data_IF_164882850278
#
_entry.id   IF_164882850278
#
_cell.length_a   1.000
_cell.length_b   1.000
_cell.length_c   1.000
_cell.angle_alpha   90.00
_cell.angle_beta   90.00
_cell.angle_gamma   90.00
#
_symmetry.space_group_name_H-M   'P 1'
#
loop_
_entity.id
_entity.type
_entity.pdbx_description
1 polymer ?
#
# COMPACT_ATOMS: atom_id res chain seq x y z
N UNK A 1 -2.30 -0.38 36.76
CA UNK A 1 -2.49 -0.86 35.76
C UNK A 1 -1.43 -1.23 35.23
N UNK A 2 -1.33 -2.36 34.40
CA UNK A 2 -0.35 -3.02 33.29
C UNK A 2 -0.33 -3.16 31.92
N UNK A 3 0.40 -2.38 31.21
CA UNK A 3 1.00 -2.39 29.81
C UNK A 3 1.61 -3.53 29.50
N UNK A 4 0.55 -4.65 28.69
CA UNK A 4 1.72 -5.72 27.84
C UNK A 4 3.01 -5.09 27.33
N UNK A 5 3.90 -5.44 28.00
CA UNK A 5 5.43 -5.51 27.15
C UNK A 5 5.37 -6.43 25.92
N UNK A 6 5.84 -5.66 25.03
CA UNK A 6 6.26 -6.83 23.64
C UNK A 6 5.54 -6.80 23.24
N UNK A 7 4.02 -5.94 23.17
CA UNK A 7 3.14 -6.53 22.15
C UNK A 7 3.42 -5.62 21.00
N UNK A 8 3.83 -6.32 19.71
CA UNK A 8 3.51 -5.91 18.38
C UNK A 8 2.39 -6.00 17.50
N UNK A 9 2.13 -4.72 17.03
CA UNK A 9 0.81 -4.60 16.31
C UNK A 9 0.56 -3.16 15.88
N UNK A 10 -0.53 -3.24 15.42
CA UNK A 10 -1.09 -1.64 14.84
C UNK A 10 -0.59 -0.62 16.08
N UNK A 11 0.34 0.57 15.16
CA UNK A 11 0.98 1.79 15.74
C UNK A 11 2.40 1.06 16.63
N UNK A 12 3.03 0.15 16.25
CA UNK A 12 4.79 -0.29 16.22
C UNK A 12 5.16 -0.58 15.26
N UNK A 13 6.71 -1.24 15.01
CA UNK A 13 6.95 -1.29 14.02
C UNK A 13 7.39 -3.08 13.80
N UNK A 14 6.86 -3.27 13.03
CA UNK A 14 6.21 -5.02 12.73
C UNK A 14 7.63 -5.36 11.96
N UNK A 15 8.67 -6.36 12.29
CA UNK A 15 9.37 -7.41 11.66
C UNK A 15 8.16 -8.24 11.05
N UNK A 16 8.04 -8.03 9.35
CA UNK A 16 7.62 -9.21 8.40
C UNK A 16 8.06 -10.44 8.07
N UNK A 17 9.55 -10.24 8.01
CA UNK A 17 10.86 -11.34 7.55
C UNK A 17 11.33 -10.55 6.63
N UNK A 18 12.15 -12.17 6.06
CA UNK A 18 12.81 -11.63 5.06
C UNK A 18 12.23 -11.19 4.10
N UNK A 19 13.35 -10.10 3.41
CA UNK A 19 12.70 -9.65 1.87
C UNK A 19 12.24 -10.10 0.70
N UNK A 20 13.48 -11.40 0.90
CA UNK A 20 13.44 -12.34 -0.18
C UNK A 20 12.15 -13.40 -0.30
N UNK A 21 12.00 -13.90 1.12
CA UNK A 21 10.31 -14.19 1.28
C UNK A 21 9.59 -13.88 1.30
N UNK A 22 9.43 -12.83 1.37
CA UNK A 22 8.39 -11.68 1.62
C UNK A 22 8.17 -11.50 0.18
N UNK A 23 8.72 -11.35 -0.92
CA UNK A 23 8.77 -10.83 -2.50
C UNK A 23 8.00 -12.25 -2.91
N UNK A 24 8.59 -13.71 -2.22
CA UNK A 24 8.24 -14.66 -2.61
C UNK A 24 6.43 -15.17 -2.75
N UNK A 25 6.66 -14.45 -1.54
CA UNK A 25 5.02 -14.86 -0.45
C UNK A 25 3.83 -13.86 -1.21
N UNK A 26 4.55 -12.63 -1.63
CA UNK A 26 3.76 -11.42 -2.43
C UNK A 26 3.12 -12.33 -3.96
N UNK A 27 4.07 -12.97 -4.47
CA UNK A 27 3.78 -13.91 -5.70
C UNK A 27 3.16 -14.65 -5.72
N UNK A 28 3.20 -15.62 -4.76
CA UNK A 28 2.28 -16.98 -4.60
C UNK A 28 1.22 -16.67 -3.70
N UNK A 29 1.01 -15.10 -3.97
CA UNK A 29 -0.61 -14.47 -2.87
C UNK A 29 -1.03 -14.01 -4.25
N UNK A 30 -0.97 -13.88 -5.60
CA UNK A 30 -1.50 -13.47 -6.81
C UNK A 30 -1.13 -11.89 -6.13
N UNK A 31 0.49 -11.36 -5.67
CA UNK A 31 0.35 -9.71 -5.89
C UNK A 31 -0.07 -9.33 -4.47
N UNK A 32 -0.78 -10.11 -3.71
CA UNK A 32 -0.91 -9.03 -2.62
C UNK A 32 -0.71 -9.62 -1.22
N UNK A 33 -0.03 -9.19 -0.27
CA UNK A 33 0.54 -10.13 0.91
C UNK A 33 -0.48 -9.53 2.30
N UNK A 34 -1.51 -9.88 2.65
CA UNK A 34 -2.05 -9.36 3.68
C UNK A 34 -1.74 -9.46 4.90
N UNK A 35 -1.35 -8.22 6.14
CA UNK A 35 -0.90 -8.51 7.25
C UNK A 35 -1.48 -7.35 8.26
N UNK A 36 -2.43 -8.96 9.10
CA UNK A 36 -3.80 -7.99 9.79
C UNK A 36 -3.12 -7.66 10.95
N UNK A 37 -2.17 -7.76 11.36
CA UNK A 37 -1.37 -7.48 12.49
C UNK A 37 -0.99 -5.72 12.44
N UNK A 38 -1.28 -5.63 11.55
CA UNK A 38 -0.08 -4.04 10.68
C UNK A 38 -1.34 -3.51 10.37
N UNK A 39 -2.32 -3.76 10.19
CA UNK A 39 -3.72 -3.56 9.41
C UNK A 39 -3.53 -2.90 8.04
N UNK A 40 -2.76 -4.30 7.20
CA UNK A 40 -1.91 -3.73 5.94
C UNK A 40 -1.80 -4.33 5.02
N UNK A 41 -1.90 -4.11 3.64
CA UNK A 41 -1.23 -4.71 2.54
C UNK A 41 -0.09 -4.61 2.03
N UNK A 42 0.84 -5.88 1.92
CA UNK A 42 2.26 -5.48 1.34
C UNK A 42 2.08 -6.25 -0.27
N UNK A 43 2.46 -4.91 -1.29
CA UNK A 43 2.64 -5.26 -2.24
C UNK A 43 3.51 -5.07 -3.03
N UNK A 44 4.39 -5.97 -4.34
CA UNK A 44 5.43 -5.67 -4.82
C UNK A 44 5.36 -4.27 -5.68
N UNK A 45 6.16 -3.60 -5.37
CA UNK A 45 7.08 -2.32 -6.25
C UNK A 45 7.84 -2.83 -7.59
N UNK A 46 6.80 -2.52 -8.82
CA UNK A 46 7.93 -3.01 -9.92
C UNK A 46 8.97 -2.17 -10.26
N UNK A 47 9.71 -3.07 -11.13
CA UNK A 47 11.42 -2.76 -10.64
C UNK A 47 11.88 -1.63 -11.88
N UNK A 48 10.92 -1.37 -12.32
CA UNK A 48 10.44 -0.31 -13.75
C UNK A 48 10.17 0.97 -13.81
N UNK A 49 9.33 0.79 -12.03
CA UNK A 49 8.62 1.94 -12.38
C UNK A 49 9.13 2.77 -11.05
N UNK A 50 10.34 2.23 -9.80
CA UNK A 50 11.23 2.52 -9.21
C UNK A 50 11.88 3.99 -9.02
N UNK A 51 11.87 4.12 -10.59
CA UNK A 51 12.76 5.54 -10.61
C UNK A 51 11.37 6.61 -10.84
N UNK A 52 10.57 6.18 -11.12
CA UNK A 52 9.92 6.93 -11.66
C UNK A 52 8.95 7.51 -10.09
N UNK A 53 8.99 6.47 -9.18
CA UNK A 53 8.62 6.48 -7.96
C UNK A 53 9.47 7.25 -7.60
N UNK A 54 10.56 7.51 -7.43
CA UNK A 54 11.63 8.20 -6.41
C UNK A 54 11.41 9.94 -6.94
N UNK A 55 11.65 9.83 -8.19
CA UNK A 55 11.67 11.50 -8.52
C UNK A 55 10.05 11.56 -8.36
N UNK A 56 9.31 11.12 -8.53
CA UNK A 56 7.47 11.68 -8.70
C UNK A 56 7.37 12.12 -6.97
N UNK A 57 7.93 11.25 -5.70
CA UNK A 57 7.82 11.58 -4.59
C UNK A 57 8.65 12.29 -3.83
N UNK A 58 9.68 12.83 -4.69
CA UNK A 58 10.69 13.34 -4.16
C UNK A 58 10.37 14.81 -5.10
N UNK A 59 9.19 14.88 -5.31
CA UNK A 59 9.06 16.66 -6.35
C UNK A 59 8.66 17.43 -5.08
N UNK A 60 8.52 18.73 -5.54
CA UNK A 60 8.27 19.26 -4.39
C UNK A 60 7.22 19.47 -3.80
N UNK A 61 6.01 19.03 -4.78
CA UNK A 61 4.35 18.80 -4.44
C UNK A 61 4.49 17.61 -2.97
N UNK A 62 4.82 16.67 -3.38
CA UNK A 62 4.93 15.88 -2.57
C UNK A 62 6.41 15.28 -1.19
N UNK A 63 6.97 15.83 -1.45
CA UNK A 63 8.16 16.05 -0.50
C UNK A 63 7.77 16.35 1.15
N UNK A 64 6.98 17.48 1.17
CA UNK A 64 6.67 18.01 2.21
C UNK A 64 5.82 16.35 3.03
N UNK A 65 5.24 15.80 2.11
CA UNK A 65 4.36 14.56 3.00
C UNK A 65 5.31 13.38 3.34
N UNK A 66 6.11 13.22 2.30
CA UNK A 66 7.24 12.26 1.98
C UNK A 66 8.60 12.16 2.67
N UNK A 67 8.59 13.55 2.95
CA UNK A 67 10.48 14.21 3.49
C UNK A 67 10.95 12.84 4.66
N UNK A 68 11.86 12.31 4.36
CA UNK A 68 12.55 11.82 5.48
C UNK A 68 11.61 10.33 5.89
N UNK A 69 10.83 9.89 5.30
CA UNK A 69 10.06 8.55 4.91
C UNK A 69 10.49 7.66 3.69
N UNK A 70 11.33 6.42 4.46
CA UNK A 70 11.68 5.35 3.67
C UNK A 70 10.11 4.75 3.21
N UNK A 71 9.40 4.27 1.65
CA UNK A 71 8.74 4.03 1.66
C UNK A 71 8.52 2.63 0.73
N UNK A 72 9.86 2.16 0.61
CA UNK A 72 9.92 0.40 0.73
C UNK A 72 10.34 0.55 -1.11
N UNK A 73 10.41 1.34 -1.54
CA UNK A 73 10.61 1.83 -3.06
C UNK A 73 11.80 1.01 -3.57
N UNK A 74 12.61 1.53 -2.82
CA UNK A 74 14.00 0.68 -3.39
C UNK A 74 14.50 -0.90 -2.99
N UNK A 75 13.37 -1.11 -1.77
CA UNK A 75 13.39 -2.55 -1.31
C UNK A 75 12.52 -3.12 -2.39
N UNK A 76 11.61 -2.91 -2.90
CA UNK A 76 10.78 -3.47 -3.94
C UNK A 76 9.35 -3.54 -3.65
N UNK A 77 9.23 -3.16 -2.40
CA UNK A 77 7.59 -3.45 -1.65
C UNK A 77 7.47 -2.00 -1.37
N UNK A 78 5.97 -2.11 -1.18
CA UNK A 78 5.26 -0.53 -0.49
C UNK A 78 4.21 -1.43 0.45
N UNK A 79 3.87 -0.72 1.83
CA UNK A 79 3.14 -1.08 2.90
C UNK A 79 1.67 -0.13 2.76
N UNK A 80 0.57 -0.99 2.69
CA UNK A 80 -0.34 0.15 2.60
C UNK A 80 -1.61 -0.27 3.78
N UNK A 81 -1.52 0.88 4.07
CA UNK A 81 -3.03 1.09 4.99
C UNK A 81 -3.83 0.68 4.61
N UNK A 82 -5.05 -0.72 5.11
CA UNK A 82 -6.04 -1.45 4.33
C UNK A 82 -7.40 -0.02 4.71
N UNK A 83 -6.93 1.35 5.49
CA UNK A 83 -8.36 1.84 5.48
C UNK A 83 -8.42 3.07 4.19
N UNK A 84 -9.53 2.71 3.77
CA UNK A 84 -9.70 4.03 2.72
C UNK A 84 -9.42 5.13 3.22
N UNK A 85 -8.75 6.00 2.31
CA UNK A 85 -9.21 7.50 2.50
C UNK A 85 -10.24 8.26 2.77
N UNK A 86 -10.76 7.98 1.97
CA UNK A 86 -12.67 8.42 1.44
C UNK A 86 -13.28 8.53 3.28
N UNK A 87 -13.60 7.19 3.74
CA UNK A 87 -14.73 7.17 4.97
C UNK A 87 -13.89 5.66 5.93
N UNK A 88 -12.65 5.33 5.68
CA UNK A 88 -12.27 4.73 6.49
C UNK A 88 -12.91 3.09 6.30
N UNK A 89 -13.32 2.84 5.43
CA UNK A 89 -13.74 1.28 5.15
C UNK A 89 -12.10 0.75 4.53
N UNK A 90 -12.19 -0.52 5.03
CA UNK A 90 -11.62 -1.82 5.17
C UNK A 90 -11.57 -1.95 3.21
N UNK A 91 -10.45 -1.62 2.60
CA UNK A 91 -10.13 -1.97 1.29
C UNK A 91 -9.63 -3.24 0.87
N UNK A 92 -10.10 -4.32 0.51
CA UNK A 92 -10.21 -5.69 -0.29
C UNK A 92 -8.86 -5.21 -1.57
N UNK A 93 -8.19 -6.46 -1.98
CA UNK A 93 -8.25 -6.49 -3.20
C UNK A 93 -9.41 -7.16 -4.14
N UNK A 94 -8.68 -6.90 -5.79
CA UNK A 94 -9.09 -7.76 -6.26
C UNK A 94 -8.50 -8.64 -7.41
N UNK A 95 -8.71 -9.34 -6.90
CA UNK A 95 -7.50 -10.63 -7.97
C UNK A 95 -7.83 -10.34 -9.53
N UNK A 96 -8.96 -10.02 -10.36
CA UNK A 96 -9.59 -9.96 -11.02
C UNK A 96 -8.77 -9.07 -12.09
N UNK A 97 -8.68 -7.86 -11.09
CA UNK A 97 -8.47 -6.53 -11.65
C UNK A 97 -6.78 -6.37 -11.41
N UNK A 98 -6.26 -6.87 -10.23
CA UNK A 98 -4.88 -6.48 -10.04
C UNK A 98 -5.06 -5.08 -9.08
N UNK A 99 -6.26 -4.57 -8.40
CA UNK A 99 -6.18 -3.85 -7.78
C UNK A 99 -6.58 -3.39 -6.37
N UNK A 100 -6.71 -2.71 -6.09
CA UNK A 100 -7.64 -2.33 -4.66
C UNK A 100 -9.10 -1.81 -4.68
N UNK A 101 -9.68 -2.25 -4.81
CA UNK A 101 -11.60 -1.73 -4.71
C UNK A 101 -12.26 -1.95 -3.46
N UNK A 102 -12.62 -0.45 -3.10
CA UNK A 102 -13.71 -0.27 -1.33
C UNK A 102 -14.99 -0.22 -2.36
N UNK A 103 -15.11 -1.44 -1.33
CA UNK A 103 -17.19 -1.77 -1.67
C UNK A 103 -17.76 -0.95 -1.04
N UNK A 104 -17.40 0.14 -0.14
CA UNK A 104 -18.49 0.97 0.57
C UNK A 104 -18.78 2.08 -0.58
N UNK A 105 -17.62 2.12 -1.35
CA UNK A 105 -18.00 3.82 -2.24
C UNK A 105 -17.82 3.58 -3.46
N UNK A 106 -16.85 2.36 -3.66
CA UNK A 106 -16.54 2.36 -5.17
C UNK A 106 -14.98 2.90 -5.71
N UNK A 107 -14.28 3.68 -4.28
CA UNK A 107 -12.97 4.03 -4.40
C UNK A 107 -11.86 3.07 -4.93
N UNK A 108 -11.12 2.99 -6.26
CA UNK A 108 -10.13 2.42 -6.93
C UNK A 108 -8.52 2.82 -6.67
N UNK A 109 -7.99 1.90 -6.38
CA UNK A 109 -6.24 2.14 -6.36
C UNK A 109 -5.80 1.06 -6.93
N UNK A 110 -4.79 0.90 -7.80
CA UNK A 110 -3.71 0.28 -8.43
C UNK A 110 -3.01 -0.61 -7.24
N UNK A 111 -2.04 -1.31 -7.49
CA UNK A 111 -1.79 -2.40 -6.97
C UNK A 111 -0.45 -1.81 -5.43
N UNK A 112 0.21 -0.71 -6.20
CA UNK A 112 0.78 0.58 -5.05
C UNK A 112 -0.12 1.51 -4.39
N UNK A 113 -1.18 1.65 -4.68
CA UNK A 113 -2.40 1.96 -3.34
C UNK A 113 -2.61 3.50 -4.27
N UNK A 114 -1.99 3.36 -5.55
CA UNK A 114 -2.12 5.09 -6.20
C UNK A 114 -3.64 5.24 -6.86
N UNK A 115 -4.24 6.36 -6.32
CA UNK A 115 -6.37 6.33 -7.02
C UNK A 115 -5.98 6.24 -8.35
N UNK A 116 -7.18 5.21 -8.74
CA UNK A 116 -7.71 5.01 -10.12
C UNK A 116 -9.00 5.59 -10.16
N UNK A 117 -9.02 5.66 -9.58
CA UNK A 117 -11.08 6.02 -9.48
C UNK A 117 -12.08 5.65 -8.67
N UNK A 118 -13.08 6.33 -8.61
CA UNK A 118 -14.22 6.58 -7.23
C UNK A 118 -13.97 7.72 -6.33
N UNK A 119 -14.54 8.05 -5.55
CA UNK A 119 -15.11 9.11 -4.63
C UNK A 119 -13.50 9.88 -3.74
N UNK A 120 -12.62 8.80 -3.30
CA UNK A 120 -11.19 9.23 -2.80
C UNK A 120 -10.63 10.40 -2.77
N UNK A 121 -10.31 10.70 -1.65
CA UNK A 121 -9.62 12.69 -2.34
C UNK A 121 -7.95 11.94 -2.43
N UNK A 122 -7.58 11.05 -2.45
CA UNK A 122 -6.24 11.15 -2.26
C UNK A 122 -6.19 9.45 -2.71
N UNK A 123 -4.72 8.38 -3.07
CA UNK A 123 -4.60 7.33 -3.03
C UNK A 123 -4.16 6.68 -1.37
N UNK A 124 -3.67 5.41 -1.37
CA UNK A 124 -3.83 5.15 -0.10
C UNK A 124 -2.66 5.31 0.92
N UNK A 125 -3.22 5.49 2.06
CA UNK A 125 -2.16 5.50 2.73
C UNK A 125 -0.76 5.22 3.04
N UNK A 126 0.11 4.79 3.89
CA UNK A 126 1.19 4.33 3.36
C UNK A 126 2.16 4.11 4.78
N UNK A 127 2.42 3.06 5.24
CA UNK A 127 3.21 3.02 6.07
C UNK A 127 5.40 3.38 5.91
N UNK A 128 6.06 3.80 6.50
CA UNK A 128 7.37 3.64 6.92
C UNK A 128 7.56 2.47 6.41
N UNK A 129 9.01 2.07 5.84
CA UNK A 129 9.42 0.66 5.48
C UNK A 129 11.14 0.52 6.07
N UNK A 130 11.58 -0.19 6.76
CA UNK A 130 12.95 -0.39 6.57
C UNK A 130 13.34 -1.77 5.82
N UNK A 131 14.70 -1.89 5.80
CA UNK A 131 15.36 -2.83 5.52
C UNK A 131 16.56 -2.96 6.20
N UNK A 132 17.02 -3.68 6.59
CA UNK A 132 18.29 -3.95 7.60
C UNK A 132 18.69 -5.18 7.61
N UNK A 133 19.59 -5.62 7.14
CA UNK A 133 20.42 -7.07 7.14
C UNK A 133 19.17 -8.22 6.27
N UNK A 134 18.70 -7.84 5.50
CA UNK A 134 17.79 -8.79 4.21
C UNK A 134 15.94 -8.67 5.70
N UNK A 135 16.12 -7.78 6.74
CA UNK A 135 14.73 -8.26 7.41
C UNK A 135 14.27 -6.94 6.83
N UNK A 136 12.51 -7.15 6.56
CA UNK A 136 11.49 -6.04 6.32
C UNK A 136 10.85 -5.44 7.97
N UNK A 137 11.28 -4.39 7.76
CA UNK A 137 10.18 -3.50 9.19
C UNK A 137 9.24 -2.60 8.49
N UNK A 138 8.13 -3.22 8.72
CA UNK A 138 7.06 -1.82 8.33
C UNK A 138 6.97 -1.08 10.08
N UNK A 139 7.28 0.01 9.94
CA UNK A 139 7.04 0.95 11.17
C UNK A 139 5.29 1.47 10.99
N UNK A 140 4.54 0.89 11.57
CA UNK A 140 2.72 0.80 11.35
C UNK A 140 2.64 2.57 12.12
N UNK A 141 3.49 2.83 13.50
CA UNK A 141 3.02 4.09 13.75
C UNK A 141 3.30 5.30 13.05
N UNK A 142 4.13 4.92 11.77
CA UNK A 142 4.30 6.22 10.98
C UNK A 142 3.27 6.05 9.54
N UNK A 143 2.48 7.11 9.61
CA UNK A 143 1.48 6.42 8.76
C UNK A 143 1.97 7.82 7.64
N UNK A 144 2.50 7.67 6.38
CA UNK A 144 2.75 8.66 4.96
C UNK A 144 1.28 8.91 4.22
N UNK A 145 0.51 9.83 4.35
CA UNK A 145 -0.35 10.43 3.70
C UNK A 145 -0.46 9.63 1.81
N UNK A 146 -1.09 8.81 1.78
CA UNK A 146 -1.17 8.77 -0.04
C UNK A 146 -0.76 9.89 -0.82
N UNK A 147 -0.69 9.42 -2.24
CA UNK A 147 -0.65 10.31 -3.02
C UNK A 147 -1.65 11.29 -3.44
N UNK A 148 -1.35 12.31 -4.09
CA UNK A 148 -2.47 13.14 -4.65
C UNK A 148 -3.23 12.46 -5.81
N UNK A 149 -4.57 12.94 -6.01
CA UNK A 149 -4.82 11.80 -7.49
C UNK A 149 -3.96 12.61 -8.64
N UNK A 150 -4.09 11.52 -9.79
CA UNK A 150 -3.04 12.01 -10.73
C UNK A 150 -1.71 11.39 -10.63
N UNK A 151 -1.44 10.92 -9.39
CA UNK A 151 -0.36 10.27 -9.63
C UNK A 151 -0.09 8.67 -9.99
N UNK A 152 0.64 8.03 -11.00
CA UNK A 152 0.51 6.89 -11.55
C UNK A 152 1.72 6.44 -11.95
N UNK A 153 2.77 6.17 -11.08
CA UNK A 153 4.18 5.31 -11.29
C UNK A 153 3.91 4.55 -11.67
N UNK A 154 3.49 3.57 -11.24
CA UNK A 154 3.31 2.35 -12.36
C UNK A 154 2.84 2.07 -13.40
N UNK A 155 1.54 3.05 -13.55
CA UNK A 155 1.42 3.15 -15.31
C UNK A 155 -0.06 1.84 -15.20
N UNK A 156 -0.32 0.67 -14.30
CA UNK A 156 -0.77 -0.13 -14.27
C UNK A 156 -2.42 -0.02 -14.64
N UNK A 157 -2.41 -0.56 -15.43
CA UNK A 157 -4.17 -0.53 -15.92
C UNK A 157 -4.89 -1.65 -15.21
N UNK A 158 -6.14 -1.81 -15.20
CA UNK A 158 -6.86 -3.20 -14.39
C UNK A 158 -6.85 -4.12 -15.32
N UNK A 159 -5.95 -5.23 -15.05
CA UNK A 159 -5.49 -6.48 -15.61
C UNK A 159 -7.11 -7.37 -15.85
N UNK A 160 -8.48 -7.14 -15.91
CA UNK A 160 -9.13 -7.77 -16.06
C UNK A 160 -10.56 -7.13 -15.00
N UNK A 161 -11.66 -7.95 -15.20
CA UNK A 161 -12.75 -7.11 -14.49
C UNK A 161 -12.52 -6.55 -13.00
N UNK A 162 -12.98 -5.03 -13.31
CA UNK A 162 -13.13 -4.81 -11.80
C UNK A 162 -14.17 -5.61 -10.76
N UNK A 163 -14.16 -6.03 -9.51
CA UNK A 163 -15.15 -6.61 -8.43
C UNK A 163 -15.93 -5.72 -8.16
N UNK A 164 -15.71 -4.03 -7.59
CA UNK A 164 -17.09 -3.48 -7.49
C UNK A 164 -18.28 -3.00 -8.81
N UNK A 165 -17.56 -3.02 -9.87
CA UNK A 165 -18.39 -2.66 -10.72
C UNK A 165 -19.26 -3.43 -10.90
N UNK A 166 -19.55 -4.81 -10.73
CA UNK A 166 -20.25 -5.75 -11.21
C UNK A 166 -21.37 -6.46 -10.57
N UNK A 167 -21.56 -6.01 -8.98
CA UNK A 167 -22.33 -6.09 -8.20
C UNK A 167 -23.17 -4.95 -8.11
N UNK A 168 -22.68 -4.06 -8.59
CA UNK A 168 -23.73 -3.07 -8.29
C UNK A 168 -24.84 -2.49 -9.23
N UNK A 169 -24.93 -3.49 -10.36
CA UNK A 169 -25.93 -3.51 -11.08
C UNK A 169 -27.06 -2.36 -11.59
N UNK A 170 -25.89 -0.81 -10.53
CA UNK A 170 -26.63 0.63 -10.91
C UNK A 170 -26.08 1.13 -12.57
#
# INVERSE_FOLDING_TARGET
>A
FLWPQGVSGFGSKIKVGNIVEILAEIDANNGFLYKPEGRMWITAYPNNAVEKARNTYSSAELNGMTAGVDQGFEAGVVALYQKCPHLGCRVPNCVSSQWFECPCHGSQYNQVGEKRGGPAPRGMDRFGVSVANGVLTVNTGMIVQGPPIGVNTTGQEAEGPNCIGQASGH
#
